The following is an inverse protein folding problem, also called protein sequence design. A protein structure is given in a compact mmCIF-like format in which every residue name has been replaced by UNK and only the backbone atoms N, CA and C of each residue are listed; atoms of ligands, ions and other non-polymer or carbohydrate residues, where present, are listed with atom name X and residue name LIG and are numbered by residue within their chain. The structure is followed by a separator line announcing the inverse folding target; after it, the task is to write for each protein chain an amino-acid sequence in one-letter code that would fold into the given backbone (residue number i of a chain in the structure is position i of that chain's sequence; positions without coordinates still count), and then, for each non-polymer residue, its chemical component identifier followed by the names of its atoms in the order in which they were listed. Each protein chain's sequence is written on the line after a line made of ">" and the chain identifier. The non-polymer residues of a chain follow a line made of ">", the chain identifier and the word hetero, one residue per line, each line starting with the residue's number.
data_IF_125506072176
#
_entry.id   IF_125506072176
#
_cell.length_a   1.000
_cell.length_b   1.000
_cell.length_c   1.000
_cell.angle_alpha   90.00
_cell.angle_beta   90.00
_cell.angle_gamma   90.00
#
_symmetry.space_group_name_H-M   'P 1'
#
loop_
_entity.id
_entity.type
_entity.pdbx_description
1 polymer ?
#
# COMPACT_ATOMS: atom_id res chain seq x y z
N UNK A 1 10.46 28.00 2.63
CA UNK A 1 9.07 27.81 3.11
C UNK A 1 8.06 28.33 3.12
N UNK A 2 6.43 27.85 2.36
CA UNK A 2 5.55 28.76 2.40
C UNK A 2 5.03 28.79 3.67
N UNK A 3 4.03 29.93 4.03
CA UNK A 3 3.41 29.84 5.43
C UNK A 3 2.28 28.65 5.16
N UNK A 4 1.64 28.09 4.72
CA UNK A 4 1.45 26.93 4.30
C UNK A 4 2.14 25.76 4.88
N UNK A 5 2.84 25.59 4.56
CA UNK A 5 4.02 24.79 5.12
C UNK A 5 4.43 24.52 6.64
N UNK A 6 4.34 25.80 6.81
CA UNK A 6 5.05 26.16 8.34
C UNK A 6 3.62 25.87 9.33
N UNK A 7 2.13 25.90 8.46
CA UNK A 7 1.13 25.50 9.20
C UNK A 7 0.88 24.00 9.61
N UNK A 8 1.32 23.42 8.38
CA UNK A 8 1.24 21.96 8.43
C UNK A 8 2.49 21.31 9.57
N UNK A 9 3.41 21.59 9.48
CA UNK A 9 3.91 21.22 10.39
C UNK A 9 3.86 21.08 11.57
N UNK A 10 3.11 22.39 11.96
CA UNK A 10 2.78 22.65 13.42
C UNK A 10 1.46 21.97 13.20
N UNK A 11 0.34 21.27 13.01
CA UNK A 11 -0.58 20.28 12.86
C UNK A 11 -0.05 19.39 13.41
N UNK A 12 0.92 18.72 12.51
CA UNK A 12 1.44 17.65 12.21
C UNK A 12 2.35 17.04 13.86
N UNK A 13 2.91 17.94 14.73
CA UNK A 13 3.52 17.93 15.77
C UNK A 13 2.53 18.20 17.09
N UNK A 14 1.14 19.00 16.60
CA UNK A 14 0.40 18.96 17.39
C UNK A 14 -0.55 17.90 17.85
N UNK A 15 -0.46 17.31 16.68
CA UNK A 15 -1.31 15.84 16.37
C UNK A 15 -0.41 14.59 17.37
N UNK A 16 0.93 14.32 17.15
CA UNK A 16 1.91 13.63 17.45
C UNK A 16 1.51 13.57 19.30
N UNK A 17 1.70 14.87 19.48
CA UNK A 17 1.71 15.38 21.00
C UNK A 17 0.20 14.95 21.92
N UNK A 18 -1.04 15.45 21.22
CA UNK A 18 -2.64 14.58 21.31
C UNK A 18 -2.17 13.55 21.85
N UNK A 19 -1.75 12.49 20.60
CA UNK A 19 -1.90 11.02 20.78
C UNK A 19 -0.98 10.56 21.96
N UNK A 20 0.27 11.31 22.50
CA UNK A 20 0.90 10.53 23.35
C UNK A 20 -0.47 11.00 24.61
N UNK A 21 -0.66 12.19 24.71
CA UNK A 21 -1.33 12.39 25.69
C UNK A 21 -2.75 11.32 26.05
N UNK A 22 -3.21 11.09 24.92
CA UNK A 22 -4.64 10.37 25.63
C UNK A 22 -3.90 8.66 25.26
N UNK A 23 -3.12 8.58 24.91
CA UNK A 23 -2.32 7.43 25.18
C UNK A 23 -2.08 7.09 27.35
N UNK A 24 -1.33 8.33 27.48
CA UNK A 24 -0.77 8.35 28.82
C UNK A 24 -2.62 8.72 29.93
N UNK A 25 -3.65 9.03 29.43
CA UNK A 25 -4.79 9.28 29.73
C UNK A 25 -5.52 7.77 30.17
N UNK A 26 -5.29 6.88 28.67
CA UNK A 26 -5.88 5.41 28.84
C UNK A 26 -4.97 4.51 29.35
N UNK A 27 -3.64 5.03 29.66
CA UNK A 27 -2.93 4.31 30.55
C UNK A 27 -3.12 4.33 32.00
N UNK A 28 -3.35 5.19 32.07
CA UNK A 28 -3.70 6.02 34.42
C UNK A 28 -5.00 5.98 34.17
N UNK A 29 -5.95 6.23 33.05
CA UNK A 29 -7.48 5.65 33.61
C UNK A 29 -8.03 6.80 34.67
N UNK A 30 -8.77 6.46 35.12
CA UNK A 30 -8.99 7.41 36.58
C UNK A 30 -8.06 8.16 37.35
N UNK A 31 -6.65 7.58 37.45
CA UNK A 31 -5.83 8.04 37.83
C UNK A 31 -4.89 9.32 36.62
N UNK A 32 -5.70 9.30 35.99
CA UNK A 32 -4.79 10.50 35.23
C UNK A 32 -5.37 11.73 35.92
N UNK A 33 -3.78 12.14 35.93
CA UNK A 33 -3.66 13.96 36.62
C UNK A 33 -4.46 14.96 35.93
N UNK A 34 -5.42 16.39 35.92
CA UNK A 34 -6.07 16.77 35.80
C UNK A 34 -5.19 17.95 34.57
N UNK A 35 -3.59 18.04 34.85
CA UNK A 35 -2.91 18.71 34.03
C UNK A 35 -2.71 18.01 32.27
N UNK A 36 -3.15 16.70 32.39
CA UNK A 36 -3.29 15.73 31.18
C UNK A 36 -4.79 16.23 30.40
N UNK A 37 -5.66 16.41 30.95
CA UNK A 37 -6.54 16.71 30.51
C UNK A 37 -6.81 18.05 29.94
N UNK A 38 -6.29 18.76 30.52
CA UNK A 38 -6.22 20.48 30.19
C UNK A 38 -5.07 20.77 29.29
N UNK A 39 -4.37 19.81 29.02
CA UNK A 39 -3.40 20.00 27.81
C UNK A 39 -3.81 18.79 26.33
N UNK A 40 -4.77 19.00 27.05
CA UNK A 40 -5.50 17.45 25.87
C UNK A 40 -6.69 18.62 25.27
N UNK A 41 -7.55 19.08 25.54
CA UNK A 41 -8.32 20.35 25.63
C UNK A 41 -7.62 21.98 24.69
N UNK A 42 -6.16 22.25 25.80
CA UNK A 42 -5.74 23.18 24.89
C UNK A 42 -5.13 23.54 23.81
N UNK A 43 -4.73 21.23 23.29
CA UNK A 43 -3.68 21.32 22.02
C UNK A 43 -5.25 20.67 20.80
N UNK A 44 -6.59 20.74 21.75
CA UNK A 44 -7.39 19.90 20.59
C UNK A 44 -7.52 21.90 19.83
N UNK A 45 -7.91 22.70 20.97
CA UNK A 45 -8.13 23.51 20.54
C UNK A 45 -7.28 24.73 19.41
N UNK A 46 -6.13 24.36 19.74
CA UNK A 46 -4.63 25.07 18.73
C UNK A 46 -4.85 24.36 17.47
N UNK A 47 -5.27 22.78 17.41
CA UNK A 47 -5.48 21.96 16.55
C UNK A 47 -6.67 22.84 15.21
N UNK A 48 -7.79 23.47 15.84
CA UNK A 48 -9.03 24.10 15.41
C UNK A 48 -8.31 24.91 14.86
N UNK A 49 -7.60 26.03 15.46
CA UNK A 49 -7.61 26.80 14.85
C UNK A 49 -6.52 27.51 13.59
N UNK A 50 -5.20 25.99 13.72
CA UNK A 50 -4.03 26.22 12.90
C UNK A 50 -4.90 25.56 11.66
N UNK A 51 -6.40 24.57 11.55
CA UNK A 51 -6.87 23.86 10.45
C UNK A 51 -7.71 25.19 9.75
N UNK A 52 -7.97 26.11 10.60
CA UNK A 52 -9.07 27.62 10.20
C UNK A 52 -8.13 28.45 9.55
N UNK A 53 -6.68 28.33 9.54
CA UNK A 53 -5.61 29.23 9.17
C UNK A 53 -5.18 28.38 7.92
N UNK A 54 -5.16 27.24 7.92
CA UNK A 54 -4.81 26.26 6.60
C UNK A 54 -5.88 26.64 5.47
N UNK A 55 -7.17 26.96 6.08
CA UNK A 55 -8.41 27.18 5.42
C UNK A 55 -8.26 28.25 4.75
N UNK A 56 -7.89 29.47 5.38
CA UNK A 56 -8.17 30.56 4.96
C UNK A 56 -7.07 30.90 3.85
N UNK A 57 -5.20 29.97 4.24
CA UNK A 57 -4.16 30.36 3.71
C UNK A 57 -4.67 29.92 2.08
N UNK A 58 -5.44 28.45 1.66
CA UNK A 58 -5.77 27.91 0.73
C UNK A 58 -6.73 28.77 -0.14
N UNK A 59 -7.70 29.80 0.33
CA UNK A 59 -8.82 31.04 0.14
C UNK A 59 -8.26 32.13 -0.40
N UNK A 60 -6.63 32.27 -0.80
CA UNK A 60 -6.57 33.14 -1.53
C UNK A 60 -6.07 32.74 -2.57
N UNK A 61 -7.11 32.48 -3.90
CA UNK A 61 -6.97 32.41 -5.35
C UNK A 61 -5.66 32.30 -5.86
N UNK A 62 -4.96 31.45 -5.84
CA UNK A 62 -3.98 31.90 -6.89
C UNK A 62 -4.16 32.07 -8.18
N UNK A 63 -4.34 33.51 -8.90
CA UNK A 63 -4.66 34.13 -9.67
C UNK A 63 -3.99 33.55 -10.99
N UNK A 64 -4.43 33.11 -11.40
CA UNK A 64 -3.89 32.22 -12.97
C UNK A 64 -3.50 33.25 -13.45
N UNK A 65 -2.18 33.60 -13.94
CA UNK A 65 -0.97 34.15 -14.66
C UNK A 65 -1.74 33.30 -16.16
N UNK A 66 -2.69 33.95 -16.65
CA UNK A 66 -3.69 33.82 -17.65
C UNK A 66 -2.09 33.73 -18.97
N UNK A 67 -1.54 32.50 -19.25
CA UNK A 67 -0.45 32.49 -20.39
C UNK A 67 -1.26 31.72 -21.22
N UNK A 68 -1.75 32.29 -22.39
CA UNK A 68 -3.07 31.72 -23.24
C UNK A 68 -1.63 31.21 -24.57
N UNK A 69 -0.10 30.89 -24.15
CA UNK A 69 0.70 30.68 -24.70
C UNK A 69 0.78 28.77 -25.15
N UNK A 70 0.56 28.16 -23.86
CA UNK A 70 1.10 27.02 -23.65
C UNK A 70 0.02 26.02 -24.28
N UNK A 71 -1.31 26.66 -24.66
CA UNK A 71 -1.99 25.58 -24.63
C UNK A 71 -2.27 25.10 -26.32
N UNK A 72 -1.01 25.75 -27.08
CA UNK A 72 -1.18 25.90 -28.53
C UNK A 72 0.51 24.54 -29.27
N UNK A 73 0.81 24.51 -27.71
CA UNK A 73 1.99 23.69 -28.45
C UNK A 73 1.97 22.35 -27.77
N UNK A 74 1.23 21.63 -26.82
CA UNK A 74 0.86 20.39 -26.66
C UNK A 74 -0.17 19.86 -27.62
N UNK A 75 -0.76 20.20 -29.10
CA UNK A 75 -1.44 19.71 -29.34
C UNK A 75 -0.68 19.30 -31.04
N UNK A 76 0.55 19.93 -30.88
CA UNK A 76 1.53 19.24 -32.26
C UNK A 76 2.48 17.93 -32.07
N UNK A 77 2.69 17.15 -31.02
CA UNK A 77 3.32 16.04 -30.51
C UNK A 77 2.89 14.72 -30.22
N UNK A 78 1.41 14.64 -31.36
CA UNK A 78 0.87 13.30 -30.77
C UNK A 78 1.16 12.99 -32.15
N UNK A 79 2.71 12.42 -32.79
CA UNK A 79 2.48 11.37 -33.75
C UNK A 79 4.03 10.67 -34.25
N UNK A 80 4.22 9.82 -33.59
CA UNK A 80 5.25 8.87 -33.50
C UNK A 80 5.08 7.34 -32.45
N UNK A 81 4.17 6.37 -33.67
CA UNK A 81 4.30 5.22 -33.35
C UNK A 81 5.24 4.63 -33.89
N UNK A 82 6.31 3.34 -33.12
CA UNK A 82 7.10 3.06 -33.56
C UNK A 82 6.42 1.42 -34.24
N UNK A 83 7.13 1.03 -35.20
CA UNK A 83 6.89 0.20 -35.90
C UNK A 83 7.59 -1.89 -35.64
N UNK A 84 6.59 -2.37 -35.21
CA UNK A 84 6.90 -3.68 -34.71
C UNK A 84 7.50 -4.68 -35.15
N UNK A 85 8.65 -4.89 -35.49
CA UNK A 85 9.87 -6.17 -35.78
C UNK A 85 9.29 -7.36 -35.48
N UNK A 86 9.04 -8.20 -36.19
CA UNK A 86 8.83 -9.84 -35.41
C UNK A 86 9.87 -10.51 -36.22
N UNK A 87 10.99 -11.24 -35.69
CA UNK A 87 12.03 -11.95 -35.66
C UNK A 87 11.36 -13.54 -35.78
N UNK A 88 11.64 -14.21 -36.89
CA UNK A 88 11.69 -15.22 -36.81
C UNK A 88 12.68 -15.92 -36.89
N UNK A 89 13.06 -16.89 -36.28
CA UNK A 89 14.48 -17.66 -35.93
C UNK A 89 14.37 -19.47 -35.72
N UNK A 90 14.48 -20.12 -37.03
CA UNK A 90 14.28 -21.28 -37.31
C UNK A 90 13.07 -21.98 -36.86
N UNK A 91 11.59 -21.52 -37.60
CA UNK A 91 10.47 -22.08 -37.80
C UNK A 91 9.47 -22.08 -36.78
N UNK A 92 10.42 -21.75 -35.61
CA UNK A 92 9.56 -20.60 -34.29
C UNK A 92 8.90 -19.55 -34.77
N UNK A 93 7.86 -19.63 -34.12
CA UNK A 93 7.01 -17.65 -34.57
C UNK A 93 6.66 -17.72 -33.42
N UNK A 94 7.82 -16.65 -33.23
CA UNK A 94 7.12 -15.20 -31.68
C UNK A 94 6.41 -14.70 -31.94
N UNK A 95 5.43 -14.26 -32.06
CA UNK A 95 4.36 -13.50 -32.37
C UNK A 95 3.70 -13.12 -31.31
N UNK A 96 3.38 -11.84 -31.31
CA UNK A 96 3.30 -11.48 -29.47
C UNK A 96 3.75 -11.61 -28.13
N UNK A 97 5.13 -10.93 -27.93
CA UNK A 97 5.84 -11.19 -26.63
C UNK A 97 5.30 -9.22 -26.19
N UNK A 98 3.75 -9.42 -25.66
CA UNK A 98 3.72 -8.12 -24.99
C UNK A 98 2.05 -8.89 -23.80
N UNK A 99 2.56 -8.75 -22.68
CA UNK A 99 1.84 -9.50 -21.56
C UNK A 99 3.19 -10.35 -21.02
N UNK A 100 2.91 -10.03 -19.22
CA UNK A 100 3.85 -10.97 -18.95
C UNK A 100 3.81 -12.82 -18.88
N UNK A 101 3.72 -13.74 -19.80
CA UNK A 101 3.37 -15.15 -19.78
C UNK A 101 4.50 -15.23 -21.67
N UNK A 102 5.97 -15.62 -21.50
CA UNK A 102 6.62 -16.30 -22.02
C UNK A 102 6.86 -17.95 -21.72
N UNK A 103 6.58 -18.91 -22.74
CA UNK A 103 6.48 -20.30 -21.61
C UNK A 103 7.38 -20.74 -22.60
N UNK A 104 8.53 -21.05 -22.24
CA UNK A 104 9.81 -22.11 -23.02
C UNK A 104 10.58 -22.73 -21.27
N UNK A 105 10.36 -23.76 -21.72
CA UNK A 105 10.40 -24.66 -20.46
C UNK A 105 11.52 -25.42 -19.76
N UNK A 106 11.90 -25.43 -18.07
CA UNK A 106 12.64 -26.50 -18.22
C UNK A 106 11.62 -27.56 -17.21
N UNK A 107 11.30 -28.45 -17.68
CA UNK A 107 10.03 -29.48 -17.07
C UNK A 107 10.51 -30.65 -15.88
N UNK A 108 9.97 -30.13 -14.95
CA UNK A 108 10.55 -31.15 -13.46
C UNK A 108 9.13 -31.74 -12.87
N UNK A 109 8.64 -32.50 -13.86
CA UNK A 109 7.45 -33.08 -13.36
C UNK A 109 7.41 -34.74 -13.27
N UNK A 110 7.54 -35.31 -12.23
CA UNK A 110 7.33 -37.06 -12.10
C UNK A 110 5.73 -37.07 -12.83
N UNK A 111 5.38 -37.48 -14.30
CA UNK A 111 4.09 -37.52 -14.98
C UNK A 111 3.91 -39.65 -14.43
N UNK A 112 2.74 -39.32 -13.13
CA UNK A 112 2.17 -40.76 -13.09
C UNK A 112 1.45 -40.74 -13.82
N UNK A 113 1.07 -40.69 -15.21
CA UNK A 113 -0.30 -41.57 -16.21
C UNK A 113 -0.30 -42.85 -15.92
N UNK A 114 -1.41 -42.63 -14.91
CA UNK A 114 -1.90 -43.88 -15.10
C UNK A 114 -3.44 -44.33 -15.88
N UNK A 115 -3.83 -43.39 -16.43
CA UNK A 115 -5.30 -43.15 -17.06
C UNK A 115 -5.12 -42.63 -18.23
N UNK A 116 -5.86 -43.01 -19.41
CA UNK A 116 -6.68 -42.74 -20.77
C UNK A 116 -6.48 -41.04 -20.53
N UNK A 117 -5.66 -40.46 -21.11
CA UNK A 117 -5.75 -39.18 -21.84
C UNK A 117 -6.45 -39.61 -22.89
N UNK A 118 -7.87 -39.40 -23.12
CA UNK A 118 -9.13 -38.77 -24.19
C UNK A 118 -9.14 -37.14 -24.72
N UNK A 119 -8.86 -37.01 -25.55
CA UNK A 119 -8.65 -35.53 -26.49
C UNK A 119 -10.04 -35.09 -26.56
N UNK A 120 -10.57 -35.02 -25.51
CA UNK A 120 -11.68 -34.18 -25.60
C UNK A 120 -11.26 -32.41 -24.95
N UNK A 121 -11.57 -31.41 -25.75
CA UNK A 121 -11.34 -30.11 -25.44
C UNK A 121 -12.05 -29.56 -24.04
N UNK A 122 -11.65 -29.70 -23.08
CA UNK A 122 -12.21 -29.20 -21.78
C UNK A 122 -10.85 -28.99 -21.15
N UNK A 123 -10.19 -27.53 -21.19
CA UNK A 123 -9.40 -26.47 -20.81
C UNK A 123 -10.10 -26.21 -19.96
N UNK A 124 -10.41 -26.99 -18.56
CA UNK A 124 -10.79 -26.98 -17.25
C UNK A 124 -9.26 -26.30 -16.50
N UNK A 125 -9.24 -24.92 -16.87
CA UNK A 125 -8.43 -24.63 -16.09
C UNK A 125 -8.23 -24.93 -14.28
N UNK A 126 -8.43 -26.31 -13.93
CA UNK A 126 -8.17 -26.38 -12.60
C UNK A 126 -6.85 -26.17 -12.50
N UNK A 127 -6.79 -24.49 -11.89
CA UNK A 127 -5.75 -24.47 -10.72
C UNK A 127 -5.51 -25.53 -9.87
N UNK A 128 -4.80 -26.84 -10.24
CA UNK A 128 -4.56 -27.97 -9.32
C UNK A 128 -3.86 -27.10 -8.32
N UNK A 129 -5.00 -27.09 -7.04
CA UNK A 129 -4.70 -26.24 -5.76
C UNK A 129 -4.21 -27.93 -5.39
N UNK A 130 -2.64 -27.84 -5.75
CA UNK A 130 -2.04 -29.62 -5.03
C UNK A 130 -1.74 -29.32 -4.32
N UNK A 131 -2.98 -30.18 -3.14
CA UNK A 131 -2.73 -30.05 -1.52
C UNK A 131 -1.16 -29.17 -1.25
N UNK A 132 -1.22 -28.10 -0.80
CA UNK A 132 0.01 -27.35 -0.41
C UNK A 132 -0.71 -27.51 0.77
N UNK A 133 0.29 -28.44 1.58
CA UNK A 133 0.27 -28.81 2.86
C UNK A 133 -0.17 -27.46 4.00
N UNK A 134 -0.91 -26.66 4.50
CA UNK A 134 -1.45 -26.04 5.56
C UNK A 134 0.11 -25.17 6.02
N UNK A 135 1.19 -26.07 6.18
CA UNK A 135 2.28 -25.68 6.45
C UNK A 135 3.17 -25.17 5.58
N UNK A 136 2.96 -25.05 4.89
CA UNK A 136 3.27 -24.87 3.46
C UNK A 136 2.96 -23.29 2.83
N UNK A 137 1.56 -23.10 2.76
CA UNK A 137 0.70 -22.04 2.76
C UNK A 137 1.33 -21.13 4.33
N UNK A 138 1.25 -21.36 4.95
CA UNK A 138 2.06 -20.82 6.89
C UNK A 138 3.21 -20.46 6.19
N UNK A 139 4.59 -21.12 5.33
CA UNK A 139 6.01 -20.73 5.58
C UNK A 139 5.54 -19.74 4.39
N UNK A 140 5.07 -19.97 3.27
CA UNK A 140 5.15 -18.74 2.02
C UNK A 140 4.61 -17.64 2.56
N UNK A 141 3.34 -17.41 3.20
CA UNK A 141 2.87 -16.72 3.72
C UNK A 141 4.21 -15.64 4.80
N UNK A 142 4.74 -16.55 5.71
CA UNK A 142 5.44 -15.45 6.72
C UNK A 142 6.92 -15.13 5.89
N UNK A 143 7.32 -15.75 4.82
CA UNK A 143 8.51 -15.36 3.35
C UNK A 143 7.87 -14.41 2.94
N UNK A 144 6.49 -14.05 2.60
CA UNK A 144 6.16 -12.76 1.89
C UNK A 144 5.83 -11.49 2.96
N UNK A 145 5.41 -11.57 4.22
CA UNK A 145 5.47 -10.69 5.14
C UNK A 145 6.76 -10.11 5.32
N UNK A 146 7.80 -11.16 5.22
CA UNK A 146 9.69 -10.99 5.55
C UNK A 146 9.83 -10.18 4.32
N UNK A 147 9.49 -10.21 3.22
CA UNK A 147 9.95 -9.60 1.93
C UNK A 147 8.94 -7.88 2.14
N UNK A 148 7.80 -8.33 2.24
CA UNK A 148 6.83 -7.03 2.13
C UNK A 148 7.15 -5.62 3.62
N UNK A 149 8.00 -6.36 4.63
CA UNK A 149 8.95 -5.90 5.50
C UNK A 149 10.33 -5.17 5.24
N UNK A 150 11.30 -5.75 4.27
CA UNK A 150 12.41 -5.04 3.98
C UNK A 150 11.75 -4.20 2.79
N UNK A 151 10.53 -4.10 1.91
CA UNK A 151 10.78 -3.27 0.90
C UNK A 151 10.08 -2.31 1.26
N UNK A 152 9.62 -2.34 2.57
CA UNK A 152 9.00 -1.10 3.50
C UNK A 152 9.96 -0.40 4.18
N UNK A 153 10.74 -1.20 4.59
CA UNK A 153 12.18 -0.38 5.23
C UNK A 153 12.76 0.40 3.80
N UNK A 154 13.04 0.03 2.94
CA UNK A 154 13.60 0.33 2.20
C UNK A 154 12.94 1.55 1.40
N UNK A 155 11.61 1.07 1.72
CA UNK A 155 10.86 2.75 1.24
C UNK A 155 10.82 3.73 2.28
N UNK A 156 11.23 3.76 3.17
CA UNK A 156 11.14 4.22 4.90
C UNK A 156 12.31 4.83 4.36
N UNK A 157 13.90 4.38 4.65
CA UNK A 157 15.18 4.82 4.04
C UNK A 157 15.32 5.45 2.94
N UNK A 158 14.73 5.40 1.86
CA UNK A 158 14.65 6.53 1.00
C UNK A 158 13.74 7.68 0.84
N UNK A 159 12.49 7.66 1.93
CA UNK A 159 12.02 8.63 2.36
C UNK A 159 12.25 9.73 2.66
N UNK A 160 12.77 10.84 1.91
CA UNK A 160 13.70 12.14 2.17
C UNK A 160 12.45 12.73 3.91
N UNK A 161 11.33 12.98 3.18
CA UNK A 161 10.46 13.78 4.01
C UNK A 161 9.95 13.48 4.97
N UNK A 162 10.34 12.16 5.40
CA UNK A 162 10.27 11.60 6.53
C UNK A 162 11.17 11.85 7.82
N UNK A 163 10.44 12.62 9.10
CA UNK A 163 11.59 12.49 10.30
C UNK A 163 11.53 11.00 10.72
N UNK A 164 12.84 11.05 11.69
CA UNK A 164 13.03 9.78 12.35
C UNK A 164 11.99 8.81 13.16
N UNK A 165 11.10 9.86 13.94
CA UNK A 165 10.00 9.12 14.88
C UNK A 165 8.80 8.45 13.97
N UNK A 166 8.34 9.42 12.66
CA UNK A 166 7.91 8.93 11.39
C UNK A 166 7.81 7.54 11.05
N UNK A 167 9.39 7.77 10.55
CA UNK A 167 10.06 6.32 10.48
C UNK A 167 9.95 5.21 11.24
N UNK A 168 10.00 5.45 12.45
CA UNK A 168 9.86 4.31 14.12
C UNK A 168 8.64 4.02 14.14
N UNK A 169 7.87 4.61 13.83
CA UNK A 169 6.25 4.50 14.03
C UNK A 169 5.37 3.87 12.91
N UNK A 170 5.52 4.04 11.42
CA UNK A 170 5.64 3.07 10.64
C UNK A 170 6.34 1.81 10.42
N UNK A 171 7.57 1.53 11.22
CA UNK A 171 7.79 0.29 11.38
C UNK A 171 7.60 -0.51 12.29
N UNK A 172 6.84 0.09 13.69
CA UNK A 172 6.28 -0.38 14.57
C UNK A 172 4.77 -0.40 14.01
N UNK A 173 4.60 -0.14 12.98
CA UNK A 173 2.89 -0.41 12.72
C UNK A 173 3.06 -1.48 11.36
N UNK A 174 4.32 -1.42 10.95
CA UNK A 174 4.48 -2.80 9.67
C UNK A 174 4.61 -3.86 10.98
N UNK A 175 5.16 -4.23 12.05
CA UNK A 175 5.13 -4.83 12.88
C UNK A 175 4.20 -5.01 13.31
N UNK A 176 3.00 -4.53 13.52
CA UNK A 176 2.14 -5.00 14.41
C UNK A 176 0.85 -5.43 12.91
N UNK A 177 0.63 -5.20 11.78
CA UNK A 177 0.37 -5.84 11.35
C UNK A 177 0.67 -7.13 10.42
N UNK A 178 2.09 -7.50 10.58
CA UNK A 178 2.73 -9.31 10.54
C UNK A 178 2.25 -9.51 11.85
N UNK A 179 2.15 -9.20 12.61
CA UNK A 179 1.55 -10.01 13.83
C UNK A 179 0.26 -10.26 14.08
N UNK A 180 -0.55 -9.50 12.83
CA UNK A 180 -1.85 -10.06 13.11
C UNK A 180 -1.87 -11.03 12.19
N UNK A 181 -1.32 -10.47 10.76
CA UNK A 181 -1.39 -11.51 9.38
C UNK A 181 -1.54 -12.55 9.98
N UNK A 182 0.01 -12.87 10.79
CA UNK A 182 0.43 -14.46 10.56
C UNK A 182 -0.47 -15.10 11.72
N UNK A 183 -1.79 -14.48 11.69
CA UNK A 183 -2.68 -15.13 12.66
C UNK A 183 -3.47 -16.17 11.73
N UNK A 184 -3.65 -15.89 10.43
CA UNK A 184 -4.05 -16.36 9.37
C UNK A 184 -5.54 -15.91 8.98
N UNK A 185 -6.44 -16.68 9.47
CA UNK A 185 -8.22 -17.21 9.35
C UNK A 185 -8.33 -16.49 10.95
N UNK A 186 -7.47 -16.61 11.79
CA UNK A 186 -7.81 -15.21 13.31
C UNK A 186 -7.33 -14.20 13.05
N UNK A 187 -7.22 -13.46 12.15
CA UNK A 187 -6.83 -12.21 12.09
C UNK A 187 -7.64 -10.89 11.63
N UNK A 188 -7.92 -10.03 13.07
CA UNK A 188 -8.90 -9.25 13.18
C UNK A 188 -8.85 -8.26 11.73
N UNK A 189 -9.82 -8.20 10.87
CA UNK A 189 -9.59 -7.40 9.65
C UNK A 189 -10.10 -6.10 9.94
N UNK A 190 -10.59 -5.76 10.95
CA UNK A 190 -10.73 -4.33 12.08
C UNK A 190 -9.60 -3.27 11.86
N UNK A 191 -8.67 -4.52 12.49
CA UNK A 191 -7.33 -4.07 13.24
C UNK A 191 -6.56 -3.84 12.18
N UNK A 192 -6.59 -4.77 11.15
CA UNK A 192 -5.40 -4.60 10.51
C UNK A 192 -5.95 -2.91 9.03
N UNK A 193 -6.94 -3.29 8.81
CA UNK A 193 -7.79 -1.99 8.01
C UNK A 193 -6.68 -0.45 8.96
N UNK A 194 -6.60 -0.30 10.00
CA UNK A 194 -6.73 0.45 11.19
C UNK A 194 -5.47 0.59 11.11
N UNK A 195 -4.37 -0.16 10.66
CA UNK A 195 -3.14 -0.14 11.14
C UNK A 195 -2.55 0.29 9.34
N UNK A 196 -3.60 -0.37 8.51
CA UNK A 196 -3.54 0.11 6.74
C UNK A 196 -3.65 1.90 6.39
N UNK A 197 -4.50 2.34 7.12
CA UNK A 197 -5.38 3.54 6.80
C UNK A 197 -3.80 4.11 7.74
N UNK A 198 -3.73 3.68 8.82
CA UNK A 198 -2.10 4.60 9.22
C UNK A 198 -1.08 4.75 8.59
N UNK A 199 -0.66 3.46 8.12
CA UNK A 199 0.32 3.75 7.14
C UNK A 199 0.17 4.20 6.04
N UNK A 200 -1.08 4.41 5.11
CA UNK A 200 -1.37 5.08 4.57
C UNK A 200 -1.27 6.71 4.60
N UNK A 201 -1.72 6.76 5.18
CA UNK A 201 -1.74 8.94 6.09
C UNK A 201 -0.51 8.66 6.42
N UNK A 202 0.76 7.98 6.80
CA UNK A 202 2.26 8.30 6.65
C UNK A 202 3.07 8.36 5.35
N UNK A 203 2.98 7.70 4.77
CA UNK A 203 4.03 7.08 3.48
C UNK A 203 2.75 6.63 2.25
N UNK A 204 1.84 7.77 1.75
CA UNK A 204 1.37 7.07 0.23
C UNK A 204 1.71 6.35 -0.29
N UNK A 205 3.23 6.04 -1.04
CA UNK A 205 3.92 5.10 -1.75
C UNK A 205 4.02 3.37 -1.01
N UNK A 206 3.71 3.63 0.20
CA UNK A 206 3.58 2.43 1.20
C UNK A 206 2.51 1.46 0.60
N UNK A 207 1.21 2.16 0.36
CA UNK A 207 0.17 1.18 -0.04
C UNK A 207 0.50 0.62 -1.64
N UNK A 208 1.44 1.55 -2.43
CA UNK A 208 1.70 0.66 -3.69
C UNK A 208 2.59 -0.60 -3.17
N UNK A 209 3.56 -0.48 -2.78
CA UNK A 209 4.37 -1.31 -2.40
C UNK A 209 3.49 -2.64 -1.70
N UNK A 210 2.38 -2.01 -1.42
CA UNK A 210 1.85 -3.58 -0.07
C UNK A 210 0.78 -3.77 -1.12
N UNK A 211 0.39 -3.01 -2.12
CA UNK A 211 -0.37 -3.54 -3.12
C UNK A 211 0.17 -4.47 -3.77
N UNK A 212 1.02 -4.09 -4.49
CA UNK A 212 1.82 -4.93 -5.16
C UNK A 212 2.43 -5.99 -4.46
N UNK A 213 2.86 -6.00 -3.29
CA UNK A 213 3.59 -7.77 -2.95
C UNK A 213 2.12 -8.40 -2.08
N UNK A 214 1.07 -8.06 -2.11
CA UNK A 214 -0.55 -8.49 -1.97
C UNK A 214 -1.10 -9.25 -3.24
N UNK A 215 -0.78 -8.40 -4.44
CA UNK A 215 -1.39 -8.54 -5.45
C UNK A 215 -1.09 -10.23 -6.00
N UNK A 216 0.77 -10.65 -5.33
CA UNK A 216 0.89 -12.34 -5.63
C UNK A 216 -0.05 -12.98 -4.84
N UNK A 217 -0.63 -13.79 -5.44
CA UNK A 217 -2.29 -14.63 -4.61
C UNK A 217 -1.55 -15.89 -3.91
N UNK A 218 -1.14 -15.79 -2.74
CA UNK A 218 -0.59 -17.01 -2.12
C UNK A 218 -2.01 -16.75 -1.23
N UNK A 219 -2.64 -17.42 -1.67
CA UNK A 219 -3.98 -18.48 -1.44
C UNK A 219 -4.79 -18.55 -0.12
N UNK A 220 -4.69 -17.61 1.32
CA UNK A 220 -5.16 -17.15 2.57
C UNK A 220 -5.57 -16.31 2.84
N UNK A 221 -4.59 -15.11 3.17
CA UNK A 221 -4.54 -14.10 3.96
C UNK A 221 -4.96 -12.93 2.69
N UNK A 222 -4.44 -13.53 1.21
CA UNK A 222 -4.93 -12.81 0.24
C UNK A 222 -6.52 -12.16 -0.06
N UNK A 223 -6.90 -12.96 0.70
CA UNK A 223 -8.16 -13.03 0.57
C UNK A 223 -9.09 -11.47 1.49
N UNK A 224 -8.73 -11.81 2.80
CA UNK A 224 -8.37 -10.59 3.65
C UNK A 224 -8.21 -9.30 3.59
N UNK A 225 -6.48 -9.61 2.99
CA UNK A 225 -5.93 -8.27 2.87
C UNK A 225 -6.27 -7.84 1.75
N UNK A 226 -6.82 -8.28 0.73
CA UNK A 226 -7.50 -8.18 -0.58
C UNK A 226 -8.83 -7.09 -0.66
N UNK A 227 -9.83 -7.98 0.14
CA UNK A 227 -11.25 -7.14 0.53
C UNK A 227 -10.90 -5.59 1.50
N UNK A 228 -9.33 -5.75 2.09
CA UNK A 228 -9.17 -4.82 2.89
C UNK A 228 -8.73 -3.00 1.81
N UNK A 229 -7.84 -4.02 1.19
CA UNK A 229 -6.80 -3.28 -0.08
C UNK A 229 -8.33 -2.27 -0.96
N UNK A 230 -8.88 -3.43 -1.43
CA UNK A 230 -10.17 -2.79 -2.15
C UNK A 230 -11.23 -1.62 -1.76
N UNK A 231 -11.26 -1.91 -0.32
CA UNK A 231 -12.18 -1.15 0.44
C UNK A 231 -11.75 0.18 0.88
N UNK A 232 -10.47 0.30 1.03
CA UNK A 232 -9.33 1.20 1.03
C UNK A 232 -9.51 1.98 -0.24
N UNK A 233 -9.33 1.73 -1.27
CA UNK A 233 -9.25 2.07 -2.45
C UNK A 233 -10.24 2.62 -3.14
N UNK A 234 -11.49 2.08 -2.80
CA UNK A 234 -12.85 2.71 -2.77
C UNK A 234 -13.06 3.79 -2.20
N UNK A 235 -12.89 3.64 -0.58
CA UNK A 235 -12.84 5.28 0.20
C UNK A 235 -12.20 6.32 -0.34
N UNK A 236 -10.92 5.89 -1.03
CA UNK A 236 -10.27 6.98 -1.59
C UNK A 236 -10.85 7.79 -2.89
N UNK A 237 -11.42 6.84 -3.49
CA UNK A 237 -12.15 7.49 -5.13
C UNK A 237 -13.23 8.29 -4.67
N UNK A 238 -14.08 8.42 -3.53
CA UNK A 238 -14.94 8.94 -3.16
C UNK A 238 -14.94 10.40 -2.50
#
# INVERSE_FOLDING_TARGET
>A
MSQRDAIQKQITIHTRRLQKLREQEALKGLNTPPEISIEIEDIETKLADLRKELANASSQPDLPLSNPELAQEMARQSDNTPPSSSTQIGGLNFGNISGSTINIGNVSADVNAGGDIVGGNKVTTTITSGSTSQGDVQAQLEAALVKWRQELTAVLEQSRDLDSDDKEYAETTADKVIKEAKKGSQANPEKLEGFFKKLSNMTPDILEVTATTLQNPFAGVGLVLQKINDRITLERAE
#
